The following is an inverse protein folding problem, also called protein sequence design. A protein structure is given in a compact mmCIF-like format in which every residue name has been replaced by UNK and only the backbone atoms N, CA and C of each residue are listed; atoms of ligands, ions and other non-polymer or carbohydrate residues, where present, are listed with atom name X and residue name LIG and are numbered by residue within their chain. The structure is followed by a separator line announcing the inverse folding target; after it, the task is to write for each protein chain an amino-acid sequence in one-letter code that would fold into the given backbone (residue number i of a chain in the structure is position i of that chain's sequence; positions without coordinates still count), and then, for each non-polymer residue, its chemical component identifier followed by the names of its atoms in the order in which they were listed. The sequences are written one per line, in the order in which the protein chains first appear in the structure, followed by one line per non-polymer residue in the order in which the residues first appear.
data_IF_633938111908
#
_entry.id   IF_633938111908
#
_cell.length_a   1.000
_cell.length_b   1.000
_cell.length_c   1.000
_cell.angle_alpha   90.00
_cell.angle_beta   90.00
_cell.angle_gamma   90.00
#
_symmetry.space_group_name_H-M   'P 1'
#
loop_
_entity.id
_entity.type
_entity.pdbx_description
1 polymer ?
#
# COMPACT_ATOMS: atom_id res chain seq x y z
N UNK A 1 3.26 -22.30 28.39
CA UNK A 1 4.69 -20.42 29.17
C UNK A 1 5.10 -20.45 27.93
N UNK A 2 4.85 -19.58 27.37
CA UNK A 2 6.09 -19.18 25.69
C UNK A 2 7.34 -18.32 26.50
N UNK A 3 8.39 -19.24 26.95
CA UNK A 3 9.68 -18.61 27.20
C UNK A 3 10.14 -17.22 25.83
N UNK A 4 10.19 -16.57 26.20
CA UNK A 4 11.05 -15.57 25.20
C UNK A 4 12.51 -15.57 25.28
N UNK A 5 12.95 -16.01 24.19
CA UNK A 5 14.76 -15.82 24.03
C UNK A 5 15.14 -14.66 23.53
N UNK A 6 16.20 -13.51 23.60
CA UNK A 6 16.47 -12.66 23.92
C UNK A 6 18.27 -12.71 22.74
N UNK A 7 19.07 -12.23 21.32
CA UNK A 7 19.74 -12.71 21.48
C UNK A 7 20.55 -11.27 20.84
N UNK A 8 21.21 -10.59 20.95
CA UNK A 8 22.11 -9.55 20.42
C UNK A 8 22.40 -10.06 19.84
N UNK A 9 22.88 -9.37 18.24
CA UNK A 9 24.31 -9.44 17.51
C UNK A 9 24.79 -8.54 16.74
N UNK A 10 26.40 -8.19 17.55
CA UNK A 10 27.00 -6.81 17.08
C UNK A 10 27.11 -7.27 15.08
N UNK A 11 26.47 -6.24 14.73
CA UNK A 11 27.04 -6.01 13.07
C UNK A 11 28.00 -5.26 12.41
N UNK A 12 28.87 -4.96 13.59
CA UNK A 12 29.85 -3.97 13.09
C UNK A 12 31.10 -5.00 12.14
N UNK A 13 31.26 -6.25 11.94
CA UNK A 13 32.18 -7.02 11.58
C UNK A 13 31.49 -7.64 10.07
N UNK A 14 29.83 -7.94 10.09
CA UNK A 14 29.19 -8.25 9.38
C UNK A 14 29.42 -7.59 8.07
N UNK A 15 29.84 -8.46 6.70
CA UNK A 15 29.72 -7.67 5.25
C UNK A 15 28.11 -7.03 5.36
N UNK A 16 28.46 -5.84 4.47
CA UNK A 16 27.29 -5.30 3.99
C UNK A 16 26.35 -6.41 2.92
N UNK A 17 25.22 -6.39 3.06
CA UNK A 17 23.94 -7.16 2.03
C UNK A 17 22.97 -7.97 2.96
N UNK A 18 21.84 -8.38 2.05
CA UNK A 18 20.88 -9.19 2.60
C UNK A 18 21.05 -10.74 3.56
N UNK A 19 20.43 -10.52 4.50
CA UNK A 19 20.94 -11.48 5.42
C UNK A 19 19.35 -12.37 6.31
N UNK A 20 19.26 -13.71 5.55
CA UNK A 20 17.87 -14.53 6.26
C UNK A 20 18.43 -15.02 7.56
N UNK A 21 18.04 -14.18 8.43
CA UNK A 21 17.69 -15.05 10.05
C UNK A 21 16.76 -15.72 10.15
N UNK A 22 16.94 -17.01 11.52
CA UNK A 22 15.79 -17.99 11.66
C UNK A 22 16.40 -18.41 12.69
N UNK A 23 15.51 -18.73 13.57
CA UNK A 23 16.58 -19.25 14.75
C UNK A 23 16.16 -21.28 14.66
N UNK A 24 16.61 -21.76 15.24
CA UNK A 24 16.46 -23.08 15.26
C UNK A 24 16.97 -23.82 17.10
N UNK A 25 16.18 -24.70 17.19
CA UNK A 25 16.01 -25.30 18.30
C UNK A 25 16.64 -26.68 18.17
N UNK A 26 17.71 -27.06 18.88
CA UNK A 26 18.78 -27.93 19.01
C UNK A 26 18.77 -29.32 20.17
N UNK A 27 18.20 -30.38 20.42
CA UNK A 27 18.44 -31.18 21.09
C UNK A 27 19.33 -31.74 21.68
N UNK A 28 18.95 -32.16 22.95
CA UNK A 28 20.21 -32.95 23.80
C UNK A 28 21.17 -33.65 23.00
N UNK A 29 20.40 -34.58 21.84
CA UNK A 29 21.21 -35.43 21.04
C UNK A 29 21.74 -34.89 19.75
N UNK A 30 22.22 -33.07 19.63
CA UNK A 30 22.54 -32.37 18.68
C UNK A 30 21.69 -32.24 17.40
N UNK A 31 20.36 -33.15 17.37
CA UNK A 31 19.55 -32.52 16.05
C UNK A 31 18.69 -30.97 16.19
N UNK A 32 18.47 -30.51 15.28
CA UNK A 32 17.55 -29.47 14.99
C UNK A 32 16.57 -30.11 14.74
N UNK A 33 15.40 -29.94 15.83
CA UNK A 33 13.42 -30.21 15.66
C UNK A 33 12.58 -29.57 15.27
N UNK A 34 13.39 -27.76 15.21
CA UNK A 34 12.36 -26.92 15.03
C UNK A 34 13.26 -25.53 14.64
N UNK A 35 12.65 -25.00 13.36
CA UNK A 35 12.49 -23.93 12.63
C UNK A 35 11.91 -22.48 12.63
N UNK A 36 12.09 -21.10 13.06
CA UNK A 36 11.45 -20.68 12.86
C UNK A 36 10.99 -20.14 11.33
N UNK A 37 10.02 -18.93 11.15
CA UNK A 37 10.25 -18.41 9.89
C UNK A 37 11.75 -17.39 9.56
N UNK A 38 11.57 -17.30 8.32
CA UNK A 38 13.22 -16.09 7.71
C UNK A 38 12.14 -15.06 7.96
N UNK A 39 13.63 -14.12 8.81
CA UNK A 39 13.79 -12.72 8.60
C UNK A 39 14.38 -12.07 7.73
N UNK A 40 14.27 -11.12 6.59
CA UNK A 40 15.10 -10.38 6.05
C UNK A 40 15.58 -9.68 6.98
N UNK A 41 16.94 -9.28 7.11
CA UNK A 41 17.92 -7.97 7.45
C UNK A 41 19.18 -7.51 6.86
N UNK A 42 18.73 -6.52 6.21
CA UNK A 42 19.76 -5.80 5.24
C UNK A 42 21.30 -4.68 6.79
N UNK A 43 22.06 -5.66 6.01
CA UNK A 43 22.90 -4.58 6.84
C UNK A 43 24.00 -3.74 6.37
N UNK A 44 24.07 -2.27 5.92
CA UNK A 44 24.80 -1.89 5.47
C UNK A 44 25.77 -0.87 6.78
N UNK A 45 27.20 -1.61 6.76
CA UNK A 45 27.91 -1.07 7.38
C UNK A 45 28.93 -0.10 6.88
N UNK A 46 28.24 0.62 5.18
CA UNK A 46 29.31 1.57 4.83
C UNK A 46 29.07 2.96 5.99
N UNK A 47 30.22 3.25 6.37
CA UNK A 47 31.04 4.34 6.80
C UNK A 47 29.75 5.95 6.36
N UNK A 48 28.62 5.87 7.19
CA UNK A 48 28.14 6.89 7.04
C UNK A 48 29.03 8.22 6.59
N UNK A 49 28.96 8.78 5.12
CA UNK A 49 30.24 9.58 4.38
C UNK A 49 29.70 10.97 5.13
N UNK A 50 29.86 10.89 6.34
CA UNK A 50 29.53 12.52 6.71
C UNK A 50 30.17 13.09 5.60
N UNK A 51 29.54 14.35 4.32
CA UNK A 51 30.21 14.82 3.49
C UNK A 51 30.93 16.06 3.98
N UNK A 52 32.34 15.61 3.93
CA UNK A 52 33.36 15.98 4.26
C UNK A 52 33.79 16.87 3.79
N UNK A 53 33.69 18.17 3.37
CA UNK A 53 33.86 19.26 2.52
C UNK A 53 33.46 18.96 1.29
N UNK A 54 32.03 19.25 0.48
CA UNK A 54 32.07 20.67 -0.10
C UNK A 54 30.63 21.03 -0.29
N UNK A 55 30.05 21.92 0.29
CA UNK A 55 29.51 23.32 0.65
C UNK A 55 27.56 22.45 0.40
N UNK A 56 27.32 21.32 0.59
CA UNK A 56 26.25 20.72 0.35
C UNK A 56 25.86 19.61 1.78
N UNK A 57 26.03 20.67 2.61
CA UNK A 57 25.36 20.15 4.27
C UNK A 57 24.01 20.40 3.97
N UNK A 58 23.23 19.08 4.49
CA UNK A 58 21.90 19.33 4.51
C UNK A 58 21.52 20.29 4.83
N UNK A 59 20.19 21.24 4.84
CA UNK A 59 20.17 22.05 5.35
C UNK A 59 19.13 21.70 6.17
N UNK A 60 18.56 22.37 7.21
CA UNK A 60 17.31 22.16 8.22
C UNK A 60 15.99 21.51 7.34
N UNK A 61 15.70 22.07 6.32
CA UNK A 61 14.65 21.11 5.45
C UNK A 61 15.15 20.68 4.13
N UNK A 62 16.28 19.97 4.44
CA UNK A 62 16.75 19.14 2.63
C UNK A 62 16.24 17.64 3.62
N UNK A 63 15.16 16.91 2.80
CA UNK A 63 14.72 15.63 2.76
C UNK A 63 14.97 15.07 1.22
N UNK A 64 15.90 14.13 1.71
CA UNK A 64 16.32 13.58 0.02
C UNK A 64 15.70 12.94 -0.62
N UNK A 65 14.66 11.79 0.18
CA UNK A 65 14.04 11.18 -0.48
C UNK A 65 12.33 10.98 -0.51
N UNK A 66 11.89 12.80 0.18
CA UNK A 66 10.93 12.97 -0.08
C UNK A 66 9.40 12.42 0.96
N UNK A 67 9.88 11.63 1.58
CA UNK A 67 9.08 11.07 2.91
C UNK A 67 8.51 12.24 4.10
N UNK A 68 8.80 13.64 3.47
CA UNK A 68 8.46 14.96 4.79
C UNK A 68 9.35 14.47 6.22
N UNK A 69 10.48 13.36 6.47
CA UNK A 69 11.74 14.02 7.67
C UNK A 69 12.55 14.39 6.51
N UNK A 70 13.34 15.86 7.41
CA UNK A 70 14.54 16.29 6.51
C UNK A 70 15.56 15.40 7.35
N UNK A 71 16.94 14.87 6.44
CA UNK A 71 18.12 14.52 6.38
C UNK A 71 18.52 14.41 7.83
N UNK A 72 19.05 15.60 8.56
CA UNK A 72 19.04 15.85 9.41
C UNK A 72 18.11 15.11 11.28
N UNK A 73 16.90 15.17 10.85
CA UNK A 73 16.53 14.50 11.81
C UNK A 73 16.49 12.65 11.40
N UNK A 74 16.49 12.42 9.78
CA UNK A 74 16.27 10.87 10.00
C UNK A 74 18.01 10.49 10.69
N UNK A 75 18.92 11.02 10.46
CA UNK A 75 20.20 10.60 11.11
C UNK A 75 20.22 10.78 12.45
N UNK A 76 19.53 11.65 13.29
CA UNK A 76 19.38 11.35 14.85
C UNK A 76 18.64 10.54 15.12
N UNK A 77 17.37 9.99 14.01
CA UNK A 77 16.72 8.70 14.45
C UNK A 77 17.12 7.44 14.16
N UNK A 78 18.78 7.66 13.50
CA UNK A 78 18.70 6.70 12.99
C UNK A 78 18.21 5.76 11.98
N UNK A 79 17.46 6.43 10.87
CA UNK A 79 17.04 6.16 9.47
C UNK A 79 17.79 6.33 8.52
N UNK A 80 17.33 6.66 7.18
CA UNK A 80 18.46 6.70 5.98
C UNK A 80 17.61 7.50 4.94
N UNK A 81 18.22 8.65 4.84
CA UNK A 81 18.12 9.53 4.44
C UNK A 81 17.86 9.65 3.10
N UNK A 82 17.61 8.32 2.06
CA UNK A 82 17.82 8.33 1.06
C UNK A 82 16.94 6.91 0.80
N UNK A 83 16.06 6.43 1.47
CA UNK A 83 15.10 5.36 1.49
C UNK A 83 14.01 6.25 2.26
N UNK A 84 13.18 5.63 2.14
CA UNK A 84 11.49 6.53 2.57
C UNK A 84 10.56 6.17 3.16
N UNK A 85 11.24 5.10 3.65
CA UNK A 85 10.52 3.49 4.37
C UNK A 85 11.66 2.57 4.93
N UNK A 86 12.41 2.93 5.97
CA UNK A 86 13.83 2.65 5.93
C UNK A 86 13.71 0.92 6.44
N UNK A 87 12.53 0.45 6.72
CA UNK A 87 12.36 -0.91 7.58
C UNK A 87 11.50 -1.74 6.72
N UNK A 88 11.56 -1.24 5.46
CA UNK A 88 11.08 -1.83 4.09
C UNK A 88 9.54 -2.73 4.46
N UNK A 89 8.37 -1.69 5.76
CA UNK A 89 7.15 -2.40 6.30
C UNK A 89 6.41 -1.99 5.48
N UNK A 90 6.35 -0.59 4.29
CA UNK A 90 5.68 0.33 3.42
C UNK A 90 4.95 1.32 4.52
N UNK A 91 5.20 1.53 5.10
CA UNK A 91 4.65 2.81 5.84
C UNK A 91 5.96 3.80 6.10
N UNK A 92 5.99 5.38 5.66
CA UNK A 92 6.93 6.02 5.70
C UNK A 92 7.41 6.29 6.67
N UNK A 93 8.38 6.54 6.73
CA UNK A 93 9.49 6.94 8.34
C UNK A 93 8.64 8.20 8.60
N UNK A 94 8.53 8.79 7.96
CA UNK A 94 7.91 10.21 8.74
C UNK A 94 6.12 9.96 9.16
N UNK A 95 6.21 9.11 8.34
CA UNK A 95 4.32 8.62 9.29
C UNK A 95 4.80 7.74 10.17
N UNK A 96 5.27 7.22 10.63
CA UNK A 96 5.83 6.22 11.57
C UNK A 96 6.00 7.13 12.78
N UNK A 97 6.91 8.22 12.85
CA UNK A 97 7.25 8.94 14.02
C UNK A 97 6.09 10.13 14.14
N UNK A 98 5.12 10.06 13.19
CA UNK A 98 3.65 11.07 13.46
C UNK A 98 2.99 10.15 15.01
N UNK A 99 2.75 8.93 14.38
CA UNK A 99 1.94 8.05 14.73
C UNK A 99 2.46 7.10 15.81
N UNK A 100 3.65 7.44 16.32
CA UNK A 100 4.86 7.63 17.34
C UNK A 100 5.05 5.73 17.42
N UNK A 101 5.53 5.11 16.43
CA UNK A 101 6.34 3.83 15.84
C UNK A 101 7.15 3.92 15.52
N UNK A 102 8.61 2.88 15.63
CA UNK A 102 10.12 3.19 14.93
C UNK A 102 9.79 3.29 13.94
N UNK A 103 10.31 4.24 12.83
CA UNK A 103 10.54 4.26 12.07
C UNK A 103 11.77 2.92 11.65
N UNK A 104 12.71 2.40 12.00
CA UNK A 104 13.90 1.49 11.55
C UNK A 104 13.45 -0.15 12.38
N UNK A 105 12.29 -0.58 12.59
CA UNK A 105 11.81 -1.67 12.43
C UNK A 105 10.57 -1.53 13.54
N UNK A 106 10.38 -2.79 14.39
CA UNK A 106 8.86 -2.79 15.04
C UNK A 106 9.38 -2.14 16.38
N UNK A 107 8.03 -1.64 16.72
CA UNK A 107 8.35 -1.24 18.13
C UNK A 107 7.72 0.64 17.77
N UNK A 108 7.68 1.20 19.14
CA UNK A 108 7.55 2.34 19.15
C UNK A 108 8.88 3.57 19.33
N UNK A 109 8.58 4.98 19.20
CA UNK A 109 9.71 6.00 19.53
C UNK A 109 9.88 5.48 21.17
N UNK A 110 8.76 5.72 21.99
CA UNK A 110 9.06 5.15 23.42
C UNK A 110 10.33 4.50 23.33
N UNK A 111 10.58 3.20 22.95
CA UNK A 111 12.06 2.32 22.84
C UNK A 111 13.31 3.09 22.95
N UNK A 112 13.31 4.07 21.76
CA UNK A 112 14.93 5.02 21.57
C UNK A 112 14.85 5.83 22.49
N UNK A 113 13.34 6.96 23.46
CA UNK A 113 13.53 7.28 24.63
C UNK A 113 14.04 5.95 26.03
N UNK A 114 13.83 4.88 25.89
CA UNK A 114 13.95 4.24 26.86
C UNK A 114 15.73 3.78 26.66
N UNK A 115 15.72 3.54 25.53
CA UNK A 115 17.23 3.22 25.14
C UNK A 115 18.50 4.66 25.63
N UNK A 116 18.17 5.57 25.71
CA UNK A 116 18.39 6.41 26.14
C UNK A 116 19.05 7.54 24.94
N UNK A 117 18.72 6.88 23.45
CA UNK A 117 19.11 7.81 22.05
C UNK A 117 18.77 9.27 21.61
N UNK A 118 17.32 9.01 22.20
CA UNK A 118 16.50 10.65 21.72
C UNK A 118 16.14 10.79 23.61
N UNK A 119 15.79 12.05 24.22
CA UNK A 119 14.96 12.67 25.25
C UNK A 119 13.23 12.61 24.90
N UNK A 120 12.63 12.42 25.50
CA UNK A 120 11.19 12.48 24.92
C UNK A 120 10.63 14.11 24.64
N UNK A 121 11.87 15.10 25.13
CA UNK A 121 11.23 15.94 24.61
C UNK A 121 11.92 16.78 23.48
N UNK A 122 12.89 15.81 23.04
CA UNK A 122 13.25 15.92 21.40
C UNK A 122 12.37 15.16 20.57
N UNK A 123 11.72 14.10 21.08
CA UNK A 123 10.65 13.56 19.95
C UNK A 123 9.54 14.18 19.56
N UNK A 124 9.08 14.98 20.48
CA UNK A 124 7.71 15.97 20.90
C UNK A 124 8.06 17.21 20.07
N UNK A 125 9.36 17.61 20.21
CA UNK A 125 9.42 18.66 18.85
C UNK A 125 9.73 18.32 17.77
N UNK A 126 10.17 16.95 17.46
CA UNK A 126 10.15 16.39 16.04
C UNK A 126 8.94 16.36 15.60
N UNK A 127 7.92 15.76 16.06
CA UNK A 127 6.71 15.61 15.97
C UNK A 127 6.14 17.07 15.94
N UNK A 128 6.47 17.99 16.37
CA UNK A 128 5.86 19.12 16.26
C UNK A 128 5.86 20.02 14.76
N UNK A 129 7.31 19.59 14.62
CA UNK A 129 8.10 20.29 13.30
C UNK A 129 7.49 19.47 12.32
N UNK A 130 7.27 18.21 12.36
CA UNK A 130 6.47 17.69 11.16
C UNK A 130 5.07 17.73 11.26
N UNK A 131 4.49 17.77 11.92
CA UNK A 131 3.60 18.33 11.72
C UNK A 131 3.20 20.14 11.24
N UNK A 132 4.09 20.74 11.64
CA UNK A 132 4.50 22.22 10.65
C UNK A 132 4.59 21.99 9.14
N UNK A 133 5.55 20.80 8.86
CA UNK A 133 5.80 20.54 7.41
C UNK A 133 4.81 20.05 7.17
N UNK A 134 4.05 20.53 6.58
CA UNK A 134 2.69 20.43 6.54
C UNK A 134 2.43 19.13 5.25
N UNK A 135 1.82 18.03 5.52
CA UNK A 135 1.15 17.18 4.69
C UNK A 135 0.27 17.61 3.92
N UNK A 136 1.02 18.06 2.74
CA UNK A 136 0.19 18.62 1.34
C UNK A 136 -1.47 17.46 1.13
N UNK A 137 -2.14 17.80 1.21
CA UNK A 137 -3.54 17.18 0.73
C UNK A 137 -3.97 17.32 -0.28
N UNK A 138 -3.67 15.80 -0.94
CA UNK A 138 -3.65 15.50 -2.83
C UNK A 138 -5.17 16.02 -3.15
N UNK A 139 -5.84 16.77 -2.16
CA UNK A 139 -7.04 17.10 -2.41
C UNK A 139 -7.07 18.79 -2.95
N UNK A 140 -6.30 19.37 -2.26
CA UNK A 140 -5.90 20.55 -2.38
C UNK A 140 -4.47 21.02 -3.40
N UNK A 141 -3.96 20.53 -3.32
CA UNK A 141 -2.78 20.37 -3.66
C UNK A 141 -1.49 19.62 -5.08
N UNK A 142 -1.02 19.57 -5.49
CA UNK A 142 -0.54 18.94 -6.61
C UNK A 142 -0.73 19.14 -8.21
N UNK A 143 -0.51 19.16 -8.68
CA UNK A 143 -0.70 19.19 -10.49
C UNK A 143 -0.38 17.86 -11.37
N UNK A 144 -2.12 17.54 -11.61
CA UNK A 144 -2.92 16.74 -11.90
C UNK A 144 -2.27 16.07 -13.24
N UNK A 145 -1.28 14.38 -13.02
CA UNK A 145 -0.55 13.54 -14.10
C UNK A 145 -1.53 12.52 -14.20
N UNK A 146 -2.58 12.18 -14.58
CA UNK A 146 -3.42 11.02 -14.88
C UNK A 146 -2.67 10.32 -16.29
N UNK A 147 -1.95 10.86 -17.35
CA UNK A 147 -0.91 9.97 -18.09
C UNK A 147 -0.09 9.35 -17.61
N UNK A 148 0.42 9.62 -16.54
CA UNK A 148 1.98 8.90 -16.16
C UNK A 148 1.79 8.26 -14.60
N UNK A 149 0.21 9.23 -13.60
CA UNK A 149 0.08 8.53 -12.54
C UNK A 149 -1.32 8.16 -12.73
N UNK A 150 -1.45 6.84 -11.70
CA UNK A 150 -3.49 6.19 -12.20
C UNK A 150 -3.23 5.07 -11.05
N UNK A 151 -4.16 5.51 -10.46
CA UNK A 151 -5.17 3.81 -9.73
C UNK A 151 -5.51 3.40 -10.62
N UNK A 152 -5.42 1.73 -10.92
CA UNK A 152 -6.03 1.11 -11.88
C UNK A 152 -7.55 0.34 -12.18
N UNK A 153 -7.08 -0.20 -11.05
CA UNK A 153 -7.79 -1.40 -10.60
C UNK A 153 -8.07 -1.40 -8.75
N UNK A 154 -8.99 -1.57 -7.91
CA UNK A 154 -9.32 -1.87 -6.79
C UNK A 154 -9.62 -3.65 -6.59
N UNK A 155 -9.58 -3.60 -6.15
CA UNK A 155 -9.53 -5.74 -5.99
C UNK A 155 -9.61 -5.71 -4.26
N UNK A 156 -11.03 -6.19 -4.42
CA UNK A 156 -11.20 -7.23 -2.83
C UNK A 156 -11.18 -8.85 -2.71
N UNK A 157 -10.06 -9.05 -2.33
CA UNK A 157 -9.80 -10.61 -2.05
C UNK A 157 -9.89 -10.89 -0.80
N UNK A 158 -10.81 -12.04 -0.66
CA UNK A 158 -10.85 -13.26 0.43
C UNK A 158 -10.26 -14.31 0.33
N UNK A 159 -8.58 -14.13 1.13
CA UNK A 159 -8.24 -15.66 0.77
C UNK A 159 -8.89 -16.37 2.20
N UNK A 160 -8.15 -17.36 1.49
CA UNK A 160 -8.95 -18.46 2.34
C UNK A 160 -8.93 -18.17 4.08
N UNK A 161 -8.56 -17.38 4.61
CA UNK A 161 -8.39 -17.34 6.51
C UNK A 161 -10.02 -16.36 6.74
N UNK A 162 -10.51 -16.09 5.25
CA UNK A 162 -11.45 -14.97 5.59
C UNK A 162 -10.85 -13.87 6.18
N UNK A 163 -10.19 -13.09 5.74
CA UNK A 163 -10.62 -11.55 5.83
C UNK A 163 -10.56 -10.88 4.36
N UNK A 164 -11.06 -9.55 4.84
CA UNK A 164 -11.45 -8.95 3.14
C UNK A 164 -9.82 -8.27 3.10
N UNK A 165 -9.54 -8.24 2.33
CA UNK A 165 -7.89 -7.65 1.59
C UNK A 165 -8.36 -6.79 0.89
N UNK A 166 -7.80 -5.73 0.55
CA UNK A 166 -7.99 -4.70 -0.49
C UNK A 166 -6.70 -4.35 -1.31
N UNK A 167 -6.80 -4.99 -2.18
CA UNK A 167 -5.40 -4.56 -3.25
C UNK A 167 -5.74 -3.40 -4.36
N UNK A 168 -4.54 -2.49 -4.09
CA UNK A 168 -4.23 -1.25 -4.85
C UNK A 168 -3.49 -1.63 -6.09
N UNK A 169 -4.17 -1.40 -7.30
CA UNK A 169 -3.01 -1.52 -8.77
C UNK A 169 -2.95 -0.43 -9.30
N UNK A 170 -1.89 -0.18 -9.87
CA UNK A 170 -1.87 1.34 -10.39
C UNK A 170 -0.37 1.78 -11.35
N UNK A 171 -0.34 2.66 -12.31
CA UNK A 171 0.75 2.96 -12.71
C UNK A 171 1.58 4.47 -11.87
N UNK A 172 2.84 4.44 -12.16
CA UNK A 172 3.94 5.38 -11.92
C UNK A 172 4.84 5.85 -12.65
N UNK A 173 5.74 6.49 -12.68
CA UNK A 173 7.14 6.82 -13.30
C UNK A 173 7.78 5.27 -12.14
N UNK A 174 8.62 4.50 -13.57
CA UNK A 174 9.15 3.38 -12.87
C UNK A 174 10.19 3.59 -12.01
N UNK A 175 10.37 2.69 -11.10
CA UNK A 175 11.37 2.78 -10.22
C UNK A 175 10.84 3.73 -9.07
N UNK A 176 9.96 4.86 -9.05
CA UNK A 176 9.72 5.73 -8.38
C UNK A 176 9.08 6.01 -7.12
N UNK A 177 9.24 6.23 -6.31
CA UNK A 177 8.88 6.38 -5.01
C UNK A 177 7.24 7.19 -4.79
N UNK A 178 6.15 6.71 -4.62
CA UNK A 178 4.90 7.50 -4.44
C UNK A 178 3.94 7.21 -2.99
N UNK A 179 3.43 8.42 -2.89
CA UNK A 179 2.51 8.30 -1.39
C UNK A 179 0.99 7.61 -1.81
N UNK A 180 0.33 7.24 -1.10
CA UNK A 180 -0.79 6.53 -1.62
C UNK A 180 -1.92 7.50 -0.43
N UNK A 181 -2.88 7.87 -0.27
CA UNK A 181 -3.38 8.55 0.39
C UNK A 181 -4.90 7.89 0.34
N UNK A 182 -5.18 7.75 1.08
CA UNK A 182 -6.41 6.54 1.14
C UNK A 182 -7.77 7.01 2.60
N UNK A 183 -8.82 8.25 2.17
CA UNK A 183 -9.60 8.93 3.14
C UNK A 183 -10.42 8.07 3.63
N UNK A 184 -10.49 7.88 4.43
CA UNK A 184 -11.70 7.38 5.83
C UNK A 184 -11.15 7.65 7.21
N UNK A 185 -10.44 7.34 7.80
CA UNK A 185 -9.23 8.37 8.49
C UNK A 185 -8.58 8.07 7.14
N UNK A 186 -7.32 9.24 7.09
CA UNK A 186 -6.22 9.31 6.34
C UNK A 186 -5.15 7.81 6.82
N UNK A 187 -5.38 7.03 5.50
CA UNK A 187 -3.94 5.92 5.46
C UNK A 187 -2.91 6.94 4.29
N UNK A 188 -1.49 6.89 5.26
CA UNK A 188 -0.75 6.84 4.37
C UNK A 188 0.48 6.39 4.05
N UNK A 189 0.41 5.82 2.87
CA UNK A 189 1.25 4.87 2.61
C UNK A 189 2.51 4.93 1.57
N UNK A 190 3.89 5.40 1.65
CA UNK A 190 4.81 5.04 0.77
C UNK A 190 4.85 3.85 0.13
N UNK A 191 4.86 3.69 -1.25
CA UNK A 191 5.75 2.34 -1.82
C UNK A 191 6.27 2.67 -3.22
N UNK A 192 7.02 1.63 -4.06
CA UNK A 192 7.86 2.11 -5.08
C UNK A 192 7.30 1.53 -6.24
N UNK A 193 7.05 2.03 -7.84
CA UNK A 193 6.67 1.33 -8.52
C UNK A 193 7.91 0.24 -9.17
N UNK A 194 7.58 -0.70 -9.54
CA UNK A 194 8.45 -1.65 -10.80
C UNK A 194 9.71 -1.14 -11.41
N UNK A 195 10.08 -2.00 -12.55
CA UNK A 195 10.96 -1.50 -13.48
C UNK A 195 9.95 -1.32 -14.52
N UNK A 196 8.53 -1.61 -14.30
CA UNK A 196 8.09 -1.11 -15.67
C UNK A 196 7.25 0.15 -15.54
N UNK A 197 7.11 0.73 -14.14
CA UNK A 197 6.13 1.83 -13.67
C UNK A 197 4.76 1.23 -13.21
N UNK A 198 4.93 -0.16 -12.88
CA UNK A 198 3.99 -0.90 -12.35
C UNK A 198 3.45 -0.69 -10.11
N UNK A 199 2.51 -0.80 -10.06
CA UNK A 199 2.45 -0.59 -8.14
C UNK A 199 1.12 -2.01 -8.14
N UNK A 200 1.63 -2.38 -6.91
CA UNK A 200 0.70 -3.16 -6.14
C UNK A 200 1.01 -3.12 -4.67
N UNK A 201 -0.08 -2.66 -4.31
CA UNK A 201 -0.28 -2.42 -2.67
C UNK A 201 -0.95 -3.38 -2.09
N UNK A 202 -1.36 -4.34 -1.11
CA UNK A 202 -2.29 -4.84 -0.04
C UNK A 202 -2.30 -4.13 0.98
N UNK A 203 -3.54 -3.58 1.48
CA UNK A 203 -3.74 -2.70 2.31
C UNK A 203 -4.77 -3.89 3.79
N UNK A 204 -3.56 -3.38 4.81
CA UNK A 204 -3.40 -4.49 5.82
C UNK A 204 -4.73 -4.16 7.01
N UNK A 205 -5.00 -2.74 6.37
CA UNK A 205 -5.61 -1.86 8.03
C UNK A 205 -7.60 -2.36 7.17
N UNK A 206 -8.46 -2.59 7.92
CA UNK A 206 -9.54 -2.86 7.70
C UNK A 206 -10.21 -0.85 7.89
N UNK A 207 -10.99 -0.91 6.53
CA UNK A 207 -11.89 0.23 6.45
C UNK A 207 -13.17 0.20 6.49
N UNK A 208 -13.63 1.60 7.25
CA UNK A 208 -15.62 1.36 7.94
C UNK A 208 -16.26 1.26 6.72
N UNK A 209 -17.39 0.99 6.86
CA UNK A 209 -17.92 0.91 5.86
C UNK A 209 -18.75 2.45 5.32
N UNK A 210 -18.65 2.53 3.95
CA UNK A 210 -19.08 3.44 3.13
C UNK A 210 -17.70 3.65 1.65
N UNK A 211 -18.06 5.25 1.43
CA UNK A 211 -17.34 5.50 0.62
C UNK A 211 -16.26 6.09 0.87
N UNK A 212 -15.36 5.89 -0.13
CA UNK A 212 -13.53 5.82 0.09
C UNK A 212 -13.09 6.57 -0.73
N UNK A 213 -11.75 7.28 -1.08
CA UNK A 213 -11.73 8.39 -2.17
C UNK A 213 -9.80 7.83 -1.81
N UNK A 214 -9.16 7.70 -2.92
CA UNK A 214 -7.61 6.86 -2.84
C UNK A 214 -7.26 8.24 -3.92
N UNK A 215 -5.81 8.56 -3.66
CA UNK A 215 -5.00 9.41 -4.08
C UNK A 215 -3.64 8.62 -4.31
N UNK A 216 -2.71 8.96 -5.41
CA UNK A 216 -1.56 9.10 -5.42
C UNK A 216 -0.73 9.92 -5.96
N UNK A 217 0.40 10.11 -4.95
CA UNK A 217 1.48 11.52 -5.28
C UNK A 217 2.49 10.86 -5.33
N UNK A 218 3.37 12.03 -6.24
CA UNK A 218 4.74 12.62 -6.22
C UNK A 218 5.02 13.73 -5.78
N UNK A 219 5.60 13.79 -4.32
CA UNK A 219 6.61 14.57 -3.80
C UNK A 219 7.85 14.85 -3.96
N UNK A 220 8.53 16.37 -3.98
CA UNK A 220 9.46 16.86 -3.84
C UNK A 220 10.50 16.61 -2.66
N UNK A 221 11.97 16.83 -2.94
CA UNK A 221 12.56 17.34 -2.02
C UNK A 221 12.07 18.09 0.01
N UNK A 222 11.26 18.38 -0.61
CA UNK A 222 10.10 19.33 0.58
C UNK A 222 8.83 19.03 1.32
N UNK A 223 8.88 17.54 0.61
CA UNK A 223 7.84 17.05 1.23
C UNK A 223 6.40 17.60 0.40
N UNK A 224 6.44 18.67 -0.47
CA UNK A 224 4.98 18.82 -1.30
C UNK A 224 4.24 18.58 -2.64
N UNK A 225 3.40 17.76 -2.79
CA UNK A 225 2.98 17.71 -3.72
C UNK A 225 3.29 18.19 -5.15
N UNK A 226 4.08 17.39 -6.31
CA UNK A 226 4.20 18.19 -7.11
C UNK A 226 2.96 17.39 -8.46
N UNK A 227 3.22 16.12 -8.25
CA UNK A 227 1.78 15.72 -9.20
C UNK A 227 0.86 14.56 -7.98
N UNK A 228 0.07 14.60 -8.85
CA UNK A 228 -0.97 13.95 -8.15
C UNK A 228 -1.93 12.79 -9.47
N UNK A 229 -2.33 11.69 -8.95
CA UNK A 229 -3.64 11.39 -9.80
C UNK A 229 -5.13 11.83 -9.77
N UNK A 230 -5.95 11.30 -11.02
CA UNK A 230 -7.63 11.93 -10.40
C UNK A 230 -7.91 11.15 -9.08
N UNK A 231 -8.64 11.62 -8.32
CA UNK A 231 -9.44 10.85 -6.90
C UNK A 231 -10.00 9.15 -7.46
N UNK A 232 -9.69 8.33 -7.18
CA UNK A 232 -10.18 7.15 -7.17
C UNK A 232 -11.11 6.80 -6.34
N UNK A 233 -12.68 6.79 -6.53
CA UNK A 233 -13.55 6.60 -5.47
C UNK A 233 -13.89 4.92 -5.70
N UNK A 234 -14.41 4.17 -4.22
CA UNK A 234 -14.45 2.94 -3.95
C UNK A 234 -15.37 2.83 -3.38
N UNK A 235 -16.04 1.79 -2.32
CA UNK A 235 -16.91 1.51 -1.72
C UNK A 235 -16.83 0.14 -1.24
N UNK A 236 -16.33 0.08 0.43
CA UNK A 236 -16.83 -0.86 1.38
C UNK A 236 -17.70 -1.38 1.97
N UNK A 237 -18.25 -2.29 1.82
CA UNK A 237 -19.58 -3.21 3.04
C UNK A 237 -18.79 -4.13 3.80
N UNK A 238 -18.97 -4.08 4.89
CA UNK A 238 -19.07 -5.17 5.97
C UNK A 238 -19.96 -6.33 5.11
N UNK A 239 -18.91 -7.26 4.93
CA UNK A 239 -19.71 -8.58 4.41
C UNK A 239 -20.56 -9.42 5.88
N UNK A 240 -21.61 -8.56 6.21
CA UNK A 240 -22.71 -8.96 7.11
C UNK A 240 -22.37 -10.48 6.55
N UNK A 241 -22.66 -11.47 7.44
CA UNK A 241 -23.37 -12.79 7.17
C UNK A 241 -24.40 -12.74 7.82
N UNK A 242 -25.43 -13.29 6.99
CA UNK A 242 -26.79 -13.01 7.26
C UNK A 242 -26.52 -14.11 7.43
N UNK A 243 -27.47 -14.64 9.33
CA UNK A 243 -27.86 -15.82 9.94
C UNK A 243 -28.73 -16.59 8.84
N UNK A 244 -28.97 -17.40 9.14
CA UNK A 244 -29.70 -18.45 8.20
C UNK A 244 -31.28 -17.71 8.77
N UNK A 245 -31.39 -17.57 9.73
CA UNK A 245 -32.36 -16.92 10.59
C UNK A 245 -32.95 -15.56 10.22
N UNK A 246 -32.16 -15.18 9.82
CA UNK A 246 -31.69 -13.66 9.26
C UNK A 246 -32.42 -13.90 7.99
N UNK A 247 -32.37 -14.29 7.09
CA UNK A 247 -32.51 -14.90 5.60
C UNK A 247 -33.89 -15.41 5.79
N UNK A 248 -34.50 -16.08 6.66
CA UNK A 248 -36.02 -16.57 6.28
C UNK A 248 -36.39 -15.34 7.63
N UNK A 249 -36.25 -14.15 7.85
CA UNK A 249 -37.32 -13.12 8.52
C UNK A 249 -37.88 -11.80 7.12
N UNK A 250 -37.12 -11.79 6.23
CA UNK A 250 -37.21 -11.03 5.41
C UNK A 250 -36.91 -9.01 5.93
N UNK A 251 -36.69 -9.12 6.84
CA UNK A 251 -36.94 -8.04 7.80
C UNK A 251 -35.78 -6.80 6.93
N UNK A 252 -34.51 -7.04 5.89
CA UNK A 252 -33.78 -6.67 5.04
C UNK A 252 -34.62 -5.84 4.71
N UNK A 253 -34.52 -4.33 4.59
CA UNK A 253 -35.19 -2.94 4.19
C UNK A 253 -33.88 -2.74 2.42
N UNK A 254 -34.38 -3.34 1.62
CA UNK A 254 -33.27 -3.67 0.29
C UNK A 254 -33.93 -2.33 -0.60
N UNK A 255 -33.36 -1.52 0.16
CA UNK A 255 -33.47 0.39 -1.31
C UNK A 255 -32.86 -0.69 -2.53
N UNK A 256 -34.25 -0.69 -3.55
CA UNK A 256 -33.96 -1.50 -4.27
C UNK A 256 -32.86 -1.13 -5.83
N UNK A 257 -31.28 -1.33 -5.17
CA UNK A 257 -30.69 -1.72 -6.09
C UNK A 257 -31.06 -2.05 -7.36
N UNK A 258 -31.07 -0.87 -8.64
CA UNK A 258 -31.40 -0.89 -9.94
C UNK A 258 -31.36 -2.61 -10.42
N UNK A 259 -32.95 -2.81 -10.49
CA UNK A 259 -33.10 -4.08 -11.61
C UNK A 259 -33.12 -4.06 -13.16
N UNK A 260 -32.48 -2.87 -13.83
CA UNK A 260 -31.85 -2.63 -14.76
C UNK A 260 -30.56 -3.51 -15.60
N UNK A 261 -29.56 -4.05 -14.33
CA UNK A 261 -28.37 -4.71 -14.74
C UNK A 261 -28.87 -5.88 -15.82
N UNK A 262 -30.22 -6.95 -14.75
CA UNK A 262 -29.78 -8.27 -15.88
C UNK A 262 -31.07 -8.19 -16.53
N UNK A 263 -32.24 -7.47 -16.93
CA UNK A 263 -33.42 -7.46 -17.81
C UNK A 263 -32.52 -6.89 -18.73
N UNK A 264 -31.83 -6.22 -18.83
CA UNK A 264 -30.93 -5.47 -20.08
C UNK A 264 -30.40 -6.51 -20.95
N UNK A 265 -29.64 -7.37 -20.43
CA UNK A 265 -28.47 -8.37 -21.00
C UNK A 265 -29.66 -9.33 -21.79
N UNK A 266 -30.52 -9.70 -20.65
CA UNK A 266 -31.95 -10.79 -21.37
C UNK A 266 -32.10 -10.10 -22.51
N UNK A 267 -32.39 -9.06 -22.04
CA UNK A 267 -33.54 -8.46 -24.26
C UNK A 267 -32.57 -8.43 -24.87
N UNK A 268 -31.03 -7.97 -24.32
CA UNK A 268 -29.83 -7.68 -25.67
C UNK A 268 -29.94 -9.31 -26.03
N UNK A 269 -29.71 -10.76 -25.27
CA UNK A 269 -29.80 -11.90 -25.66
C UNK A 269 -30.28 -12.30 -26.79
N UNK A 270 -31.90 -11.77 -26.40
CA UNK A 270 -32.70 -12.34 -26.77
C UNK A 270 -33.33 -11.68 -28.61
N UNK A 271 -32.91 -10.26 -28.52
CA UNK A 271 -32.68 -9.44 -29.77
C UNK A 271 -31.62 -9.98 -30.60
N UNK A 272 -30.00 -10.80 -30.03
CA UNK A 272 -29.01 -11.08 -31.12
C UNK A 272 -29.49 -12.32 -31.29
N UNK A 273 -30.40 -13.41 -30.68
CA UNK A 273 -30.94 -14.39 -31.20
C UNK A 273 -32.13 -14.38 -32.22
N UNK A 274 -32.83 -13.40 -31.95
CA UNK A 274 -33.85 -13.18 -33.32
C UNK A 274 -33.34 -12.74 -34.20
N UNK A 275 -32.38 -11.86 -34.33
CA UNK A 275 -31.15 -11.47 -35.46
C UNK A 275 -30.86 -12.80 -36.15
N UNK A 276 -30.12 -13.66 -35.16
CA UNK A 276 -29.71 -14.47 -36.08
C UNK A 276 -30.30 -15.52 -36.96
N UNK A 277 -31.88 -16.20 -36.27
CA UNK A 277 -32.58 -16.90 -36.64
C UNK A 277 -33.40 -16.10 -37.76
N UNK A 278 -33.58 -14.93 -38.35
CA UNK A 278 -34.22 -14.07 -39.37
C UNK A 278 -32.64 -13.68 -40.47
N UNK A 279 -31.65 -14.10 -39.73
CA UNK A 279 -30.78 -14.62 -40.98
C UNK A 279 -30.35 -15.85 -41.56
N UNK A 280 -30.37 -16.77 -40.63
CA UNK A 280 -30.83 -18.36 -40.80
C UNK A 280 -31.74 -18.56 -41.83
N UNK A 281 -33.18 -17.58 -41.68
CA UNK A 281 -34.31 -18.45 -42.76
C UNK A 281 -34.11 -17.40 -43.89
N UNK A 282 -33.64 -16.30 -43.83
CA UNK A 282 -33.68 -15.59 -45.05
C UNK A 282 -32.42 -15.89 -45.87
N UNK A 283 -31.26 -16.82 -45.14
CA UNK A 283 -30.59 -17.57 -46.11
C UNK A 283 -30.75 -18.52 -46.57
N UNK A 284 -31.80 -19.70 -45.98
CA UNK A 284 -32.22 -20.53 -46.13
C UNK A 284 -33.29 -20.72 -47.18
N UNK A 285 -34.40 -19.34 -47.21
CA UNK A 285 -35.13 -19.46 -48.36
C UNK A 285 -34.44 -18.96 -49.77
N UNK A 286 -33.28 -17.76 -49.71
CA UNK A 286 -32.43 -17.52 -51.20
C UNK A 286 -31.98 -18.87 -51.27
N UNK A 287 -31.77 -20.06 -50.59
CA UNK A 287 -31.24 -21.38 -50.89
C UNK A 287 -31.70 -22.21 -51.67
N UNK A 288 -32.67 -22.35 -51.07
CA UNK A 288 -34.15 -23.04 -51.68
C UNK A 288 -34.74 -22.32 -53.24
N UNK A 289 -35.08 -20.73 -53.13
CA UNK A 289 -35.31 -20.21 -54.41
C UNK A 289 -34.47 -20.48 -55.60
N UNK A 290 -32.97 -20.53 -55.46
CA UNK A 290 -32.05 -20.86 -55.87
C UNK A 290 -31.87 -22.45 -56.92
N UNK A 291 -32.26 -23.29 -55.64
CA UNK A 291 -32.46 -24.68 -56.40
C UNK A 291 -34.15 -25.08 -57.24
N UNK A 292 -35.08 -24.38 -57.03
CA UNK A 292 -36.05 -23.96 -58.11
C UNK A 292 -35.87 -23.24 -58.91
N UNK A 293 -35.02 -22.27 -59.51
CA UNK A 293 -34.52 -22.08 -60.58
C UNK A 293 -33.46 -22.57 -61.40
N UNK A 294 -33.23 -23.45 -61.66
CA UNK A 294 -32.03 -24.53 -62.19
C UNK A 294 -32.91 -25.70 -62.60
#
# INVERSE_FOLDING_TARGET
DSTIYEKSWDTAQTPDGDYLVYARVKGQNGEYYAISNEISVSIDNSEIDIPSSTNDQPTESTDTDSDNVPDLIEIELGTNPRNPDTDEDNINDGVEILDNKNPSGIGSLDELVESGRVSQTRIAEIIARLKRLAFEEPKEKGTLDEKNLKILRIENFIPFIGQNQIIFTGIGPPNTYFTLFIYTTPVVVTTRTDSSGNFKYILDKNLADGSHEVYVTITDDTGRIKKKSSPFTFFVRDARAVSEEEYYRGDVDVEPESRYAIGSYLLIAIVVVAGALVVLVTTYFRAKKKQQNI
#
